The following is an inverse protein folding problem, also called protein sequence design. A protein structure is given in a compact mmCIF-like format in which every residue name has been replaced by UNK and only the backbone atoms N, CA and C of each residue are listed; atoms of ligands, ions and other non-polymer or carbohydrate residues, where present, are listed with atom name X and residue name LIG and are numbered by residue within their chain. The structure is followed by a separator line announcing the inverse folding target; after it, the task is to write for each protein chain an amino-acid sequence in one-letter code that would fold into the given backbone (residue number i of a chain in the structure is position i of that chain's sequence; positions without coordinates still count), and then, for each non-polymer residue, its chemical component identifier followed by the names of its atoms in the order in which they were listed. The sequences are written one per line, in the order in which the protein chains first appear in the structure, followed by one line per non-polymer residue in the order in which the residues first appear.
data_IF_889582937536
#
_entry.id   IF_889582937536
#
_cell.length_a   1.000
_cell.length_b   1.000
_cell.length_c   1.000
_cell.angle_alpha   90.00
_cell.angle_beta   90.00
_cell.angle_gamma   90.00
#
_symmetry.space_group_name_H-M   'P 1'
#
loop_
_entity.id
_entity.type
_entity.pdbx_description
1 polymer ?
#
# COMPACT_ATOMS: atom_id res chain seq x y z
N UNK A 1 7.53 -12.49 -87.85
CA UNK A 1 8.86 -13.12 -87.48
C UNK A 1 9.52 -12.44 -86.36
N UNK A 2 9.44 -12.66 -84.52
CA UNK A 2 9.79 -11.61 -83.84
C UNK A 2 10.88 -12.89 -82.93
N UNK A 3 12.52 -12.54 -82.95
CA UNK A 3 13.57 -13.22 -82.58
C UNK A 3 13.00 -12.79 -80.76
N UNK A 4 13.09 -13.60 -79.99
CA UNK A 4 13.61 -13.66 -78.71
C UNK A 4 14.66 -13.67 -78.23
N UNK A 5 15.21 -12.16 -77.57
CA UNK A 5 16.62 -12.21 -77.33
C UNK A 5 16.25 -12.82 -76.01
N UNK A 6 17.54 -14.10 -75.82
CA UNK A 6 17.57 -14.42 -74.49
C UNK A 6 18.69 -13.86 -73.29
N UNK A 7 17.92 -13.02 -72.62
CA UNK A 7 18.85 -12.46 -71.69
C UNK A 7 20.10 -13.47 -70.76
N UNK A 8 21.37 -13.76 -70.94
CA UNK A 8 21.84 -14.29 -70.18
C UNK A 8 22.27 -13.56 -69.22
N UNK A 9 21.98 -14.08 -67.85
CA UNK A 9 22.39 -13.15 -66.65
C UNK A 9 23.37 -14.32 -65.73
N UNK A 10 24.52 -13.95 -65.93
CA UNK A 10 25.52 -14.17 -65.22
C UNK A 10 25.34 -14.45 -63.99
N UNK A 11 24.87 -14.22 -62.99
CA UNK A 11 25.17 -14.41 -61.62
C UNK A 11 26.31 -14.09 -61.12
N UNK A 12 26.93 -13.09 -61.20
CA UNK A 12 28.52 -12.57 -60.44
C UNK A 12 28.61 -13.75 -59.03
N UNK A 13 29.38 -14.27 -58.83
CA UNK A 13 29.24 -15.44 -57.81
C UNK A 13 29.93 -14.10 -56.29
N UNK A 14 30.47 -13.40 -56.77
CA UNK A 14 31.26 -11.96 -55.52
C UNK A 14 29.58 -11.73 -55.47
N UNK A 15 28.66 -11.27 -56.43
CA UNK A 15 27.07 -10.60 -56.00
C UNK A 15 26.61 -11.49 -54.44
N UNK A 16 26.64 -13.17 -54.94
CA UNK A 16 25.61 -14.06 -54.29
C UNK A 16 26.16 -14.09 -52.67
N UNK A 17 27.39 -14.11 -52.78
CA UNK A 17 28.29 -14.39 -51.53
C UNK A 17 27.93 -13.06 -50.34
N UNK A 18 28.22 -11.66 -50.85
CA UNK A 18 27.63 -10.88 -50.46
C UNK A 18 26.64 -10.24 -49.81
N UNK A 19 25.13 -11.17 -50.23
CA UNK A 19 24.37 -11.43 -50.08
C UNK A 19 23.66 -12.20 -49.10
N UNK A 20 24.74 -13.36 -49.30
CA UNK A 20 24.13 -14.68 -48.47
C UNK A 20 25.16 -13.99 -46.90
N UNK A 21 25.78 -12.92 -47.08
CA UNK A 21 26.63 -13.12 -46.14
C UNK A 21 25.35 -11.72 -45.04
N UNK A 22 25.55 -10.69 -45.61
CA UNK A 22 24.04 -10.21 -45.17
C UNK A 22 22.80 -11.03 -44.49
N UNK A 23 22.49 -11.24 -45.63
CA UNK A 23 21.20 -11.81 -44.30
C UNK A 23 21.46 -13.05 -43.73
N UNK A 24 22.54 -13.65 -43.35
CA UNK A 24 23.34 -14.13 -42.18
C UNK A 24 23.49 -13.12 -41.09
N UNK A 25 23.95 -12.27 -41.55
CA UNK A 25 24.16 -11.30 -40.65
C UNK A 25 22.68 -10.23 -40.29
N UNK A 26 21.61 -10.41 -40.88
CA UNK A 26 20.49 -9.92 -40.15
C UNK A 26 19.34 -11.20 -39.27
N UNK A 27 19.35 -12.21 -39.81
CA UNK A 27 19.06 -13.09 -39.37
C UNK A 27 19.90 -13.46 -37.80
N UNK A 28 21.23 -13.11 -37.55
CA UNK A 28 21.95 -13.17 -36.14
C UNK A 28 21.35 -12.34 -35.49
N UNK A 29 20.90 -11.07 -36.31
CA UNK A 29 20.70 -9.54 -35.29
C UNK A 29 19.40 -9.77 -34.87
N UNK A 30 18.50 -10.66 -35.53
CA UNK A 30 16.91 -10.65 -35.35
C UNK A 30 16.44 -11.65 -34.10
N UNK A 31 17.89 -12.95 -33.94
CA UNK A 31 17.79 -13.57 -32.84
C UNK A 31 17.94 -12.98 -31.92
N UNK A 32 19.32 -12.30 -32.01
CA UNK A 32 20.43 -11.69 -30.77
C UNK A 32 19.04 -10.38 -29.89
N UNK A 33 18.13 -9.79 -30.70
CA UNK A 33 16.78 -9.10 -30.48
C UNK A 33 15.46 -9.66 -29.68
N UNK A 34 15.24 -10.76 -30.02
CA UNK A 34 14.24 -11.66 -29.48
C UNK A 34 14.81 -12.43 -28.10
N UNK A 35 16.05 -12.84 -28.04
CA UNK A 35 16.91 -12.97 -26.93
C UNK A 35 16.67 -11.94 -25.73
N UNK A 36 17.32 -10.87 -26.20
CA UNK A 36 17.44 -9.59 -25.70
C UNK A 36 15.76 -9.03 -25.17
N UNK A 37 14.73 -9.15 -25.90
CA UNK A 37 13.55 -8.91 -25.52
C UNK A 37 12.69 -10.43 -24.60
N UNK A 38 13.06 -11.23 -24.85
CA UNK A 38 12.95 -12.43 -23.36
C UNK A 38 13.26 -11.76 -22.28
N UNK A 39 14.71 -11.74 -22.47
CA UNK A 39 15.16 -11.34 -20.73
C UNK A 39 14.74 -9.78 -20.37
N UNK A 40 14.15 -8.91 -21.37
CA UNK A 40 14.19 -7.81 -20.79
C UNK A 40 12.68 -8.01 -20.78
N UNK A 41 10.97 -9.01 -21.23
CA UNK A 41 10.09 -9.82 -20.54
C UNK A 41 10.12 -10.38 -19.77
N UNK A 42 11.41 -10.91 -18.89
CA UNK A 42 11.07 -11.58 -17.84
C UNK A 42 11.93 -10.65 -16.74
N UNK A 43 12.19 -9.42 -16.58
CA UNK A 43 12.40 -8.55 -16.02
C UNK A 43 11.31 -7.45 -15.98
N UNK A 44 10.53 -7.68 -16.69
CA UNK A 44 8.82 -6.89 -16.59
C UNK A 44 8.13 -7.33 -15.37
N UNK A 45 8.07 -7.46 -14.38
CA UNK A 45 7.14 -7.72 -13.40
C UNK A 45 5.65 -7.46 -13.45
N UNK A 46 4.74 -8.50 -13.78
CA UNK A 46 3.45 -8.09 -13.81
C UNK A 46 3.34 -6.94 -13.17
N UNK A 47 2.57 -6.15 -13.78
CA UNK A 47 1.86 -4.85 -12.71
C UNK A 47 1.64 -5.02 -11.79
N UNK A 48 1.88 -4.82 -10.42
CA UNK A 48 0.93 -5.77 -9.36
C UNK A 48 -0.41 -5.27 -9.69
N UNK A 49 -0.85 -5.94 -8.76
CA UNK A 49 -2.65 -5.71 -8.95
C UNK A 49 -2.56 -4.52 -7.88
N UNK A 50 -3.26 -3.56 -8.77
CA UNK A 50 -3.79 -2.29 -8.61
C UNK A 50 -4.36 -2.81 -7.53
N UNK A 51 -4.80 -2.19 -6.11
CA UNK A 51 -5.38 -2.54 -5.29
C UNK A 51 -7.22 -1.69 -5.33
N UNK A 52 -8.15 -2.00 -5.73
CA UNK A 52 -8.97 -1.11 -6.24
C UNK A 52 -10.02 -1.65 -4.71
N UNK A 53 -9.84 -0.39 -3.54
CA UNK A 53 -11.03 -0.59 -2.55
C UNK A 53 -11.66 -0.88 -2.68
N UNK A 54 -12.53 -2.17 -2.10
CA UNK A 54 -13.91 -2.84 -2.38
C UNK A 54 -15.14 -1.02 -1.73
N UNK A 55 -15.70 -0.34 -2.68
CA UNK A 55 -17.06 0.59 -2.73
C UNK A 55 -17.79 -0.36 -1.41
N UNK A 56 -17.63 0.42 -0.14
CA UNK A 56 -18.81 0.21 0.64
C UNK A 56 -19.62 1.21 0.44
N UNK A 57 -20.79 0.89 0.18
CA UNK A 57 -21.66 1.55 0.07
C UNK A 57 -22.81 1.17 1.05
N UNK A 58 -22.40 1.85 2.19
CA UNK A 58 -22.80 1.46 3.63
C UNK A 58 -23.17 2.56 4.88
N UNK A 59 -22.82 3.43 4.34
CA UNK A 59 -22.75 4.87 4.98
C UNK A 59 -21.71 4.90 6.17
N UNK A 60 -20.92 4.05 6.35
CA UNK A 60 -19.35 3.58 6.97
C UNK A 60 -18.92 5.08 7.03
N UNK A 61 -18.85 5.81 8.05
CA UNK A 61 -17.71 6.63 7.90
C UNK A 61 -16.47 5.95 7.81
N UNK A 62 -15.32 6.25 7.05
CA UNK A 62 -14.24 6.02 7.11
C UNK A 62 -13.25 7.39 7.09
N UNK A 63 -13.96 8.29 7.77
CA UNK A 63 -13.92 10.16 7.74
C UNK A 63 -14.58 10.49 8.86
N UNK A 64 -13.32 10.99 10.09
CA UNK A 64 -13.79 12.01 11.07
C UNK A 64 -14.71 13.02 10.62
N UNK A 65 -14.81 13.92 11.55
CA UNK A 65 -16.15 15.32 11.53
C UNK A 65 -14.67 16.35 10.74
N UNK A 66 -13.65 15.92 10.88
CA UNK A 66 -12.37 16.96 10.73
C UNK A 66 -11.28 16.48 9.24
N UNK A 67 -12.37 14.99 8.59
CA UNK A 67 -11.72 14.82 7.10
C UNK A 67 -10.44 14.05 7.54
N UNK A 68 -10.42 13.47 8.81
CA UNK A 68 -9.36 12.37 9.00
C UNK A 68 -10.03 11.20 9.05
N UNK A 69 -8.92 10.45 7.96
CA UNK A 69 -8.99 8.90 8.04
C UNK A 69 -9.27 8.25 9.20
N UNK A 70 -10.36 7.35 9.55
CA UNK A 70 -10.48 6.70 10.24
C UNK A 70 -10.17 5.22 10.52
N UNK A 71 -9.46 4.43 11.40
CA UNK A 71 -9.66 3.21 11.39
C UNK A 71 -10.18 2.34 12.28
N UNK A 72 -11.03 1.14 12.22
CA UNK A 72 -11.44 0.36 13.41
C UNK A 72 -10.25 -0.29 13.80
N UNK A 73 -10.20 -0.46 15.22
CA UNK A 73 -9.68 -1.46 16.25
C UNK A 73 -9.46 -2.93 15.72
N UNK A 74 -8.06 -2.94 15.69
CA UNK A 74 -7.71 -4.35 15.47
C UNK A 74 -8.94 -5.38 15.64
N UNK A 75 -8.81 -6.42 14.88
CA UNK A 75 -10.04 -7.62 15.21
C UNK A 75 -11.76 -7.12 14.81
N UNK A 76 -12.08 -5.73 14.38
CA UNK A 76 -13.17 -5.53 14.09
C UNK A 76 -13.87 -6.09 12.90
N UNK A 77 -15.05 -6.41 13.16
CA UNK A 77 -15.65 -7.30 12.13
C UNK A 77 -15.53 -6.11 11.21
N UNK A 78 -16.68 -6.51 10.17
CA UNK A 78 -16.29 -6.30 8.65
C UNK A 78 -17.38 -5.13 8.88
N UNK A 79 -17.61 -4.13 8.40
CA UNK A 79 -18.00 -2.78 8.96
C UNK A 79 -19.54 -2.53 9.39
N UNK A 80 -20.52 -3.48 8.84
CA UNK A 80 -21.89 -3.45 9.83
C UNK A 80 -22.41 -4.07 10.33
N UNK A 81 -21.69 -5.47 10.30
CA UNK A 81 -21.62 -6.56 11.50
C UNK A 81 -20.75 -5.74 12.75
N UNK A 82 -19.82 -5.05 12.50
CA UNK A 82 -19.39 -3.94 13.59
C UNK A 82 -20.55 -3.03 14.53
N UNK A 83 -20.93 -2.30 13.60
CA UNK A 83 -21.77 -1.86 14.30
C UNK A 83 -23.02 -2.24 14.74
N UNK A 84 -23.38 -3.57 14.30
CA UNK A 84 -24.60 -3.93 14.52
C UNK A 84 -24.38 -4.92 16.27
N UNK A 85 -22.92 -5.19 16.50
CA UNK A 85 -22.66 -6.23 17.34
C UNK A 85 -22.26 -5.03 18.71
N UNK A 86 -21.40 -3.92 17.86
CA UNK A 86 -20.70 -3.15 18.66
C UNK A 86 -21.63 -2.67 19.98
N UNK A 87 -21.66 -2.88 21.56
CA UNK A 87 -22.41 -1.99 22.68
C UNK A 87 -21.84 -0.37 22.78
N UNK A 88 -20.85 -0.42 22.53
CA UNK A 88 -20.17 0.50 22.73
C UNK A 88 -20.10 1.13 24.14
N UNK A 89 -19.94 0.04 24.73
CA UNK A 89 -19.53 0.30 26.18
C UNK A 89 -18.09 0.92 26.47
N UNK A 90 -17.44 1.20 25.64
CA UNK A 90 -16.16 2.07 25.71
C UNK A 90 -14.72 0.93 25.90
N UNK A 91 -15.09 -0.22 26.87
CA UNK A 91 -13.88 -0.96 27.06
C UNK A 91 -12.59 -1.13 26.47
N UNK A 92 -12.70 -1.44 25.65
CA UNK A 92 -11.95 -1.24 24.41
C UNK A 92 -11.02 -0.05 24.59
N UNK A 93 -11.47 1.15 24.66
CA UNK A 93 -10.87 2.70 24.73
C UNK A 93 -9.67 2.54 26.01
N UNK A 94 -10.82 2.01 27.16
CA UNK A 94 -10.19 1.65 28.61
C UNK A 94 -8.85 0.92 28.22
N UNK A 95 -8.96 -0.39 27.98
CA UNK A 95 -8.21 -1.36 28.05
C UNK A 95 -7.06 -0.78 26.85
N UNK A 96 -7.02 0.12 25.68
CA UNK A 96 -6.00 0.30 25.17
C UNK A 96 -4.66 1.29 25.65
N UNK A 97 -3.34 0.61 25.57
CA UNK A 97 -2.44 0.73 26.49
C UNK A 97 -1.47 2.62 25.82
N UNK A 98 -1.75 2.40 24.50
CA UNK A 98 -1.57 3.60 23.62
C UNK A 98 -2.52 4.94 23.53
N UNK A 99 -3.40 4.30 24.39
CA UNK A 99 -4.84 5.39 24.18
C UNK A 99 -5.27 5.87 22.59
N UNK A 100 -5.08 4.94 21.89
CA UNK A 100 -5.07 5.08 20.32
C UNK A 100 -6.83 5.01 20.21
N UNK A 101 -7.31 4.27 20.37
CA UNK A 101 -8.90 4.59 20.05
C UNK A 101 -9.74 5.12 21.03
N UNK A 102 -10.51 6.15 19.94
CA UNK A 102 -11.20 6.90 20.64
C UNK A 102 -12.83 6.44 20.45
N UNK A 103 -13.94 7.01 21.06
CA UNK A 103 -15.35 7.05 20.66
C UNK A 103 -15.64 8.25 19.81
N UNK A 104 -16.47 7.80 18.33
CA UNK A 104 -17.39 9.16 18.15
C UNK A 104 -18.14 9.53 18.72
N UNK A 105 -18.39 10.62 18.54
CA UNK A 105 -19.13 11.64 19.58
C UNK A 105 -20.67 11.91 19.02
N UNK A 106 -20.73 11.04 18.00
CA UNK A 106 -22.04 10.96 17.22
C UNK A 106 -23.02 10.71 19.17
N UNK A 107 -24.12 11.87 18.97
CA UNK A 107 -25.09 12.16 19.74
C UNK A 107 -26.48 11.44 18.93
N UNK A 108 -26.04 9.94 19.18
CA UNK A 108 -27.38 9.07 18.80
C UNK A 108 -27.64 8.78 20.20
N UNK A 109 -28.95 9.56 20.28
CA UNK A 109 -29.87 8.50 21.12
C UNK A 109 -30.81 7.69 20.66
N UNK A 110 -30.26 6.94 21.24
CA UNK A 110 -30.84 5.19 20.92
C UNK A 110 -32.63 5.70 21.15
N UNK A 111 -33.13 4.45 20.82
CA UNK A 111 -34.96 4.96 21.09
C UNK A 111 -35.60 5.15 22.32
N UNK A 112 -34.60 4.57 23.53
CA UNK A 112 -34.95 4.58 24.85
C UNK A 112 -34.16 5.84 25.18
N UNK A 113 -33.84 7.03 24.63
CA UNK A 113 -33.12 8.18 25.44
C UNK A 113 -31.86 7.62 26.54
N UNK A 114 -31.09 6.23 25.55
CA UNK A 114 -29.49 6.45 26.62
C UNK A 114 -28.66 6.96 25.33
N UNK A 115 -27.86 8.09 25.72
CA UNK A 115 -26.69 8.22 25.12
C UNK A 115 -25.63 7.69 24.96
N UNK A 116 -25.87 6.44 23.83
CA UNK A 116 -24.87 5.33 23.71
C UNK A 116 -23.65 6.17 22.83
N UNK A 117 -22.30 6.19 23.62
CA UNK A 117 -21.27 6.70 22.83
C UNK A 117 -21.25 6.12 21.43
N UNK A 118 -20.33 6.67 20.92
CA UNK A 118 -20.28 6.84 19.36
C UNK A 118 -19.65 4.92 19.11
N UNK A 119 -19.20 4.80 18.00
CA UNK A 119 -18.05 3.18 17.32
C UNK A 119 -17.10 3.73 18.00
N UNK A 120 -16.17 3.07 18.68
CA UNK A 120 -14.63 3.04 18.50
C UNK A 120 -13.96 2.97 17.14
N UNK A 121 -13.04 4.15 16.94
CA UNK A 121 -12.08 4.19 16.05
C UNK A 121 -10.92 4.46 16.30
N UNK A 122 -10.02 4.95 15.07
CA UNK A 122 -8.56 5.09 15.57
C UNK A 122 -8.02 6.14 14.30
N UNK A 123 -7.08 7.09 14.68
CA UNK A 123 -6.65 8.36 13.74
C UNK A 123 -5.64 7.42 13.72
N UNK A 124 -4.91 7.37 12.67
CA UNK A 124 -3.47 6.91 12.64
C UNK A 124 -2.78 8.30 12.46
N UNK A 125 -3.03 9.20 12.07
CA UNK A 125 -2.41 10.60 12.41
C UNK A 125 -1.96 10.87 13.14
N UNK A 126 -2.82 10.91 14.59
CA UNK A 126 -2.91 11.45 15.59
C UNK A 126 -2.21 10.15 16.18
N UNK A 127 -3.03 9.31 16.77
CA UNK A 127 -2.71 8.20 18.18
C UNK A 127 -2.98 6.64 17.29
N UNK A 128 -1.74 6.03 16.35
CA UNK A 128 -1.75 4.57 15.84
C UNK A 128 -1.87 3.58 16.66
N UNK A 129 -2.37 2.69 16.04
CA UNK A 129 -2.26 1.23 17.12
C UNK A 129 -0.95 0.70 17.05
N UNK A 130 -0.45 0.09 18.35
CA UNK A 130 1.21 0.01 18.25
C UNK A 130 1.37 -1.74 18.15
N UNK A 131 0.11 -1.80 18.07
CA UNK A 131 0.26 -3.56 17.60
C UNK A 131 0.73 -4.56 19.49
N UNK A 132 -0.13 -3.96 20.20
CA UNK A 132 0.32 -4.38 21.59
C UNK A 132 0.34 -6.14 21.84
N UNK A 133 1.53 -6.51 22.14
CA UNK A 133 1.43 -7.75 22.28
C UNK A 133 0.46 -8.35 22.98
N UNK A 134 -0.26 -8.17 23.60
CA UNK A 134 -1.60 -8.91 25.00
C UNK A 134 -2.73 -8.47 23.94
N UNK A 135 -3.17 -7.73 22.77
CA UNK A 135 -4.31 -7.16 21.84
C UNK A 135 -5.31 -6.97 23.61
N UNK A 136 -5.28 -6.07 23.98
CA UNK A 136 -6.06 -5.87 25.23
C UNK A 136 -7.50 -5.86 24.71
N UNK A 137 -7.70 -4.72 23.55
CA UNK A 137 -8.65 -3.87 23.33
C UNK A 137 -9.78 -5.20 22.98
N UNK A 138 -9.27 -6.07 22.22
CA UNK A 138 -10.02 -7.24 21.68
C UNK A 138 -10.22 -8.18 23.01
N UNK A 139 -9.51 -8.47 24.39
CA UNK A 139 -9.86 -8.86 24.91
C UNK A 139 -10.86 -8.69 25.79
N UNK A 140 -11.21 -7.15 26.22
CA UNK A 140 -11.85 -6.44 26.54
C UNK A 140 -13.21 -5.97 25.94
N UNK A 141 -13.55 -6.06 24.93
CA UNK A 141 -14.77 -6.72 24.22
C UNK A 141 -15.60 -7.71 24.41
N UNK A 142 -17.03 -7.69 25.26
CA UNK A 142 -17.91 -8.51 25.76
C UNK A 142 -18.88 -8.84 24.91
N UNK A 143 -18.67 -8.06 23.43
CA UNK A 143 -19.38 -9.04 22.48
C UNK A 143 -19.53 -9.46 20.98
N UNK A 144 -17.79 -9.64 21.41
CA UNK A 144 -17.20 -10.03 20.12
C UNK A 144 -17.41 -8.91 18.76
N UNK A 145 -17.20 -7.57 18.61
CA UNK A 145 -17.36 -7.05 17.90
C UNK A 145 -16.13 -6.93 17.40
N UNK A 146 -14.88 -6.66 18.47
CA UNK A 146 -14.10 -7.31 18.40
C UNK A 146 -13.27 -8.94 18.50
N UNK A 147 -13.32 -9.22 17.21
CA UNK A 147 -12.69 -10.94 17.58
C UNK A 147 -11.61 -11.04 17.90
N UNK A 148 -10.98 -12.05 18.94
CA UNK A 148 -9.96 -12.03 19.45
C UNK A 148 -9.39 -12.98 18.14
N UNK A 149 -7.38 -12.22 18.27
CA UNK A 149 -6.73 -12.64 17.12
C UNK A 149 -5.77 -13.84 17.88
N UNK A 150 -5.03 -14.48 17.57
CA UNK A 150 -3.83 -15.13 18.28
C UNK A 150 -2.48 -14.81 17.99
N UNK A 151 -2.40 -13.75 17.31
CA UNK A 151 -1.20 -12.62 16.74
C UNK A 151 -1.11 -11.74 16.19
N UNK A 152 -0.77 -10.76 16.51
CA UNK A 152 -0.33 -9.36 16.09
C UNK A 152 -0.66 -8.93 14.59
N UNK A 153 0.01 -10.14 13.58
CA UNK A 153 0.15 -10.61 12.46
C UNK A 153 -1.02 -10.66 11.71
N UNK A 154 -2.26 -11.01 12.42
CA UNK A 154 -3.41 -11.60 11.96
C UNK A 154 -4.02 -10.46 11.63
N UNK A 155 -4.02 -9.20 12.43
CA UNK A 155 -4.22 -7.65 12.11
C UNK A 155 -4.68 -7.29 11.35
N UNK A 156 -5.93 -7.03 10.64
CA UNK A 156 -6.03 -6.41 9.15
C UNK A 156 -7.20 -4.88 9.67
N UNK A 157 -6.59 -3.98 9.94
CA UNK A 157 -7.02 -2.90 9.78
C UNK A 157 -7.29 -1.53 8.77
N UNK A 158 -6.29 -2.10 7.67
CA UNK A 158 -6.22 -1.29 6.51
C UNK A 158 -5.12 -1.98 5.85
N UNK A 159 -4.64 -0.85 4.99
CA UNK A 159 -3.12 -0.84 3.91
C UNK A 159 -2.73 0.24 3.78
N UNK A 160 -1.01 0.72 4.19
CA UNK A 160 -0.76 1.64 4.18
C UNK A 160 -0.48 1.89 2.22
N UNK A 161 -0.66 3.25 2.41
CA UNK A 161 -0.54 3.40 0.74
C UNK A 161 0.82 4.48 0.64
N UNK A 162 1.62 4.56 -0.38
CA UNK A 162 2.40 5.71 -0.40
C UNK A 162 2.31 6.56 -1.82
N UNK A 163 2.68 7.83 -1.56
CA UNK A 163 2.79 8.82 -2.35
C UNK A 163 4.15 9.02 -2.46
N UNK A 164 4.96 8.25 -3.71
CA UNK A 164 6.29 8.60 -3.70
C UNK A 164 6.92 10.14 -4.21
N UNK A 165 6.14 10.82 -5.25
CA UNK A 165 6.25 12.29 -4.94
C UNK A 165 6.42 13.46 -4.47
N UNK A 166 6.16 12.86 -3.20
CA UNK A 166 5.87 13.65 -1.72
C UNK A 166 6.72 13.15 -0.56
N UNK A 167 7.27 12.02 -0.92
CA UNK A 167 8.18 11.50 -0.12
C UNK A 167 9.55 11.80 -0.04
N UNK A 168 10.17 12.19 0.76
CA UNK A 168 11.17 13.06 0.96
C UNK A 168 12.49 11.80 0.16
N UNK A 169 12.24 10.57 0.31
CA UNK A 169 13.32 9.12 -0.42
C UNK A 169 12.93 9.57 -2.01
N UNK A 170 11.84 10.10 -2.50
CA UNK A 170 11.12 10.22 -3.75
C UNK A 170 11.45 11.33 -4.51
N UNK A 171 12.25 12.44 -3.55
CA UNK A 171 12.35 13.34 -4.30
C UNK A 171 11.66 15.00 -3.88
N UNK A 172 10.83 13.91 -2.86
CA UNK A 172 9.74 14.98 -2.26
C UNK A 172 10.20 16.32 -1.59
N UNK A 173 9.42 17.33 -1.42
CA UNK A 173 10.30 18.65 -0.60
C UNK A 173 9.63 18.58 1.11
N UNK A 174 10.37 18.55 1.74
CA UNK A 174 9.80 19.13 3.03
C UNK A 174 9.36 20.80 3.03
N UNK A 175 8.33 20.53 3.83
CA UNK A 175 7.70 22.02 4.02
C UNK A 175 8.55 22.97 4.82
N UNK A 176 9.54 22.79 5.58
CA UNK A 176 10.02 22.84 6.69
C UNK A 176 11.40 23.84 6.04
N UNK A 177 11.13 25.11 6.00
CA UNK A 177 12.17 26.10 5.88
C UNK A 177 13.75 25.77 6.59
N UNK A 178 13.89 25.09 7.29
CA UNK A 178 14.98 24.73 8.22
C UNK A 178 15.48 23.48 7.81
N UNK A 179 16.38 23.63 7.80
CA UNK A 179 17.53 22.18 7.24
C UNK A 179 17.35 21.35 8.61
N UNK A 180 16.58 20.17 8.52
CA UNK A 180 16.68 19.23 9.20
C UNK A 180 17.64 18.53 8.35
N UNK A 181 18.70 17.76 9.43
CA UNK A 181 19.45 16.96 8.96
C UNK A 181 18.70 15.89 8.55
N UNK A 182 17.50 15.77 8.08
CA UNK A 182 16.83 14.13 7.02
C UNK A 182 17.23 15.06 5.31
N UNK A 183 18.34 15.12 5.21
CA UNK A 183 18.34 15.15 3.84
C UNK A 183 17.41 13.85 3.07
N UNK A 184 16.40 13.77 2.06
CA UNK A 184 15.71 13.00 1.56
C UNK A 184 16.27 11.49 1.33
N UNK A 185 17.17 10.93 0.71
CA UNK A 185 17.06 9.50 0.50
C UNK A 185 17.75 9.31 1.38
N UNK A 186 18.04 9.75 3.01
CA UNK A 186 17.70 8.84 4.32
C UNK A 186 16.95 8.93 5.10
N UNK A 187 15.85 9.34 5.22
CA UNK A 187 14.51 8.93 5.21
C UNK A 187 13.94 7.59 5.23
N UNK A 188 13.70 6.95 6.35
CA UNK A 188 13.23 5.37 6.78
C UNK A 188 12.42 5.56 7.84
N UNK A 189 11.73 6.62 8.57
CA UNK A 189 11.13 6.58 9.68
C UNK A 189 10.17 6.01 9.85
N UNK A 190 9.29 5.63 9.00
CA UNK A 190 8.53 5.06 8.46
C UNK A 190 8.37 3.04 8.80
N UNK A 191 9.64 3.23 7.83
CA UNK A 191 10.37 1.68 7.33
C UNK A 191 10.80 1.36 9.37
N UNK A 192 11.92 2.51 9.82
CA UNK A 192 12.28 1.87 11.16
C UNK A 192 11.31 1.72 12.11
N UNK A 193 10.46 2.52 12.33
CA UNK A 193 8.95 2.20 13.36
C UNK A 193 8.04 1.47 13.18
N UNK A 194 8.13 0.95 11.81
CA UNK A 194 6.62 -0.21 11.84
C UNK A 194 6.94 -1.40 12.70
N UNK A 195 5.72 -1.65 13.38
CA UNK A 195 6.02 -2.58 14.58
C UNK A 195 5.74 -3.89 14.09
N UNK A 196 5.58 -4.11 12.93
CA UNK A 196 5.90 -5.58 11.96
C UNK A 196 7.22 -5.54 11.33
N UNK A 197 7.77 -4.34 11.29
CA UNK A 197 8.79 -4.53 10.48
C UNK A 197 9.41 -4.45 9.08
N UNK A 198 10.40 -5.10 8.26
CA UNK A 198 10.36 -5.27 6.67
C UNK A 198 9.42 -6.02 6.35
N UNK A 199 8.99 -7.04 6.88
CA UNK A 199 7.66 -7.85 6.09
C UNK A 199 6.54 -6.75 5.66
N UNK A 200 6.37 -5.52 6.51
CA UNK A 200 5.50 -4.88 5.87
C UNK A 200 5.91 -3.72 5.18
N UNK A 201 6.92 -3.40 5.81
CA UNK A 201 7.63 -2.04 5.26
C UNK A 201 9.02 -2.18 4.79
N UNK A 202 9.60 -1.78 3.93
CA UNK A 202 10.94 -1.83 3.06
C UNK A 202 11.23 -0.65 2.08
N UNK A 203 12.29 -0.83 1.62
CA UNK A 203 13.18 0.28 1.00
C UNK A 203 13.06 -0.86 -0.63
N UNK A 204 12.86 -0.53 -1.39
CA UNK A 204 13.04 -1.03 -2.84
C UNK A 204 14.48 -0.95 -3.41
N UNK A 205 14.66 -1.54 -4.31
CA UNK A 205 16.13 -1.56 -5.38
C UNK A 205 15.91 0.04 -5.76
N UNK A 206 15.20 0.91 -5.92
CA UNK A 206 15.17 2.05 -6.14
C UNK A 206 15.23 3.27 -5.04
N UNK A 207 15.36 2.50 -3.98
CA UNK A 207 15.65 3.47 -2.91
C UNK A 207 13.80 3.89 -2.31
N UNK A 208 12.92 3.92 -2.86
CA UNK A 208 11.49 4.48 -2.37
C UNK A 208 10.65 3.32 -1.34
N UNK A 209 10.11 3.87 -1.12
CA UNK A 209 9.49 2.84 0.25
C UNK A 209 8.19 1.93 -0.43
N UNK A 210 8.31 1.04 -0.19
CA UNK A 210 7.57 -0.49 -0.66
C UNK A 210 6.73 -0.92 0.55
N UNK A 211 5.35 -1.31 0.44
CA UNK A 211 4.80 -1.25 1.61
C UNK A 211 4.30 -3.10 1.06
N UNK A 212 4.31 -4.13 2.09
CA UNK A 212 4.62 -5.78 1.76
C UNK A 212 3.20 -5.84 2.22
N UNK A 213 3.17 -7.34 1.97
CA UNK A 213 1.84 -8.17 2.39
C UNK A 213 1.63 -8.46 3.81
N UNK A 214 2.62 -8.26 4.83
CA UNK A 214 2.57 -8.29 6.34
C UNK A 214 2.05 -6.92 6.49
N UNK A 215 1.44 -5.68 6.10
CA UNK A 215 0.96 -4.51 6.19
C UNK A 215 -0.32 -4.72 7.16
N UNK A 216 -0.20 -4.48 8.62
CA UNK A 216 -1.73 -4.36 9.02
C UNK A 216 -3.02 -3.27 9.58
N UNK A 217 -1.83 -2.22 8.72
CA UNK A 217 -2.63 -1.16 8.63
C UNK A 217 -2.74 -0.31 9.96
N UNK A 218 -1.76 -0.55 10.89
CA UNK A 218 -1.97 0.37 12.16
C UNK A 218 -1.54 1.22 12.27
N UNK A 219 -0.73 2.49 11.22
CA UNK A 219 -1.02 3.67 11.06
C UNK A 219 0.23 4.20 11.48
N UNK A 220 1.20 3.56 12.29
CA UNK A 220 2.39 3.97 12.97
C UNK A 220 2.94 4.88 11.61
N UNK A 221 3.14 4.39 10.47
CA UNK A 221 3.96 4.86 9.10
C UNK A 221 3.49 6.15 9.03
N UNK A 222 2.10 6.18 9.29
CA UNK A 222 1.51 7.67 8.56
C UNK A 222 1.86 8.58 9.85
N UNK A 223 1.91 8.22 10.96
CA UNK A 223 2.15 9.12 12.32
C UNK A 223 3.49 9.76 12.31
N UNK A 224 4.72 8.94 11.86
CA UNK A 224 5.92 9.21 12.15
C UNK A 224 6.03 10.11 10.94
N UNK A 225 5.52 10.14 9.84
CA UNK A 225 5.90 10.44 8.22
C UNK A 225 6.24 12.15 8.53
N UNK A 226 7.24 12.84 8.02
CA UNK A 226 7.72 14.00 8.55
C UNK A 226 6.71 15.43 7.21
N UNK A 227 6.38 14.78 6.23
CA UNK A 227 5.79 15.61 5.16
C UNK A 227 4.06 15.77 5.82
N UNK A 228 3.33 16.76 5.36
CA UNK A 228 2.20 17.60 5.69
C UNK A 228 1.48 17.83 4.51
N UNK A 229 0.55 17.07 3.54
CA UNK A 229 -0.03 15.84 4.56
C UNK A 229 1.35 14.91 4.35
N UNK A 230 0.79 13.28 4.74
CA UNK A 230 1.66 12.64 4.91
C UNK A 230 2.15 11.71 3.90
N UNK A 231 3.22 11.66 3.34
CA UNK A 231 3.39 10.94 1.90
C UNK A 231 3.18 9.28 1.84
N UNK A 232 2.87 9.09 3.53
CA UNK A 232 2.24 7.41 3.87
C UNK A 232 0.93 7.52 4.45
N UNK A 233 -0.08 7.14 4.48
CA UNK A 233 -0.98 6.77 4.50
C UNK A 233 -1.62 5.79 4.81
N UNK A 234 -2.69 5.53 5.57
CA UNK A 234 -3.52 3.67 5.68
C UNK A 234 -5.13 3.90 5.13
N UNK A 235 -5.28 3.27 4.00
CA UNK A 235 -6.79 3.34 3.75
C UNK A 235 -7.22 2.30 4.74
N UNK A 236 -8.50 2.34 5.26
CA UNK A 236 -9.06 1.35 6.10
C UNK A 236 -9.87 0.26 5.01
N UNK A 237 -9.65 -1.15 5.75
CA UNK A 237 -10.73 -2.51 4.43
C UNK A 237 -12.15 -2.14 4.58
#
# INVERSE_FOLDING_TARGET
MAKKKKSNDKSNPRRSFFRQLFIRGLDKAEEAGRKIAQQVSAYVEPPKPVYTPPVYDSGYRSWDSTGLRILRPPGALPAQGFADTCSRCGDCVSACPARAIKLDDVDTEDATGARGGGLPYIVARESPCVICTDLSCMKACPTGALRKLDSGEQIQMGYAITDQSRCLRGGGYAIYDEPTSLTGEDCQLCVTQCPIGKDALGIDHHGCIEVRHACTGCGVCEQVCPTEPASIWVEPW
#
